data_IF_942001296731
#
_entry.id   IF_942001296731
#
_cell.length_a   1.000
_cell.length_b   1.000
_cell.length_c   1.000
_cell.angle_alpha   90.00
_cell.angle_beta   90.00
_cell.angle_gamma   90.00
#
_symmetry.space_group_name_H-M   'P 1'
#
loop_
_entity.id
_entity.type
_entity.pdbx_description
1 polymer ?
#
# COMPACT_ATOMS: atom_id res chain seq x y z
N UNK A 1 4.53 -26.87 -34.07
CA UNK A 1 3.96 -27.01 -32.58
C UNK A 1 5.50 -26.18 -32.21
N UNK A 2 5.62 -24.91 -32.56
CA UNK A 2 6.98 -23.83 -32.28
C UNK A 2 6.61 -23.19 -30.35
N UNK A 3 7.57 -23.51 -29.73
CA UNK A 3 7.13 -23.08 -28.35
C UNK A 3 7.60 -21.21 -28.43
N UNK A 4 6.65 -20.28 -28.54
CA UNK A 4 6.92 -19.10 -28.11
C UNK A 4 6.73 -18.82 -26.58
N UNK A 5 8.12 -18.75 -26.27
CA UNK A 5 9.07 -18.27 -25.42
C UNK A 5 8.44 -17.03 -25.36
N UNK A 6 7.91 -16.93 -24.10
CA UNK A 6 7.61 -15.63 -23.40
C UNK A 6 8.56 -15.09 -23.30
N UNK A 7 9.21 -13.92 -24.23
CA UNK A 7 9.84 -12.83 -22.96
C UNK A 7 9.70 -12.18 -22.10
N UNK A 8 10.26 -12.44 -21.20
CA UNK A 8 9.78 -11.25 -19.75
C UNK A 8 10.35 -9.97 -20.23
N UNK A 9 9.63 -9.13 -20.85
CA UNK A 9 10.00 -8.08 -21.07
C UNK A 9 9.84 -6.92 -19.67
N UNK A 10 11.32 -6.28 -19.61
CA UNK A 10 11.25 -5.96 -18.63
C UNK A 10 10.25 -4.55 -18.48
N UNK A 11 9.89 -4.74 -17.37
CA UNK A 11 8.61 -3.74 -17.12
C UNK A 11 9.35 -2.32 -16.59
N UNK A 12 9.56 -1.39 -18.01
CA UNK A 12 10.30 -0.15 -17.71
C UNK A 12 9.02 0.69 -16.94
N UNK A 13 9.91 0.98 -15.73
CA UNK A 13 8.64 2.42 -15.13
C UNK A 13 9.68 3.63 -14.75
N UNK A 14 9.39 4.64 -15.63
CA UNK A 14 9.39 6.30 -15.26
C UNK A 14 9.60 6.03 -13.46
N UNK A 15 10.61 5.98 -13.15
CA UNK A 15 11.47 7.16 -12.23
C UNK A 15 11.98 6.46 -11.72
N UNK A 16 13.81 7.01 -11.43
CA UNK A 16 14.62 6.20 -11.33
C UNK A 16 14.80 6.48 -9.40
N UNK A 17 13.93 7.14 -9.07
CA UNK A 17 14.32 7.96 -7.82
C UNK A 17 13.06 6.90 -6.43
N UNK A 18 12.82 6.45 -7.08
CA UNK A 18 11.68 5.43 -6.01
C UNK A 18 12.34 4.55 -5.10
N UNK A 19 12.60 4.52 -3.94
CA UNK A 19 12.90 3.49 -2.99
C UNK A 19 11.85 2.97 -2.57
N UNK A 20 11.90 1.60 -3.11
CA UNK A 20 10.99 0.77 -2.65
C UNK A 20 10.60 0.89 -1.17
N UNK A 21 9.56 0.53 -0.85
CA UNK A 21 9.17 0.39 0.38
C UNK A 21 9.84 -0.96 1.00
N UNK A 22 10.21 -1.24 2.29
CA UNK A 22 10.35 -2.43 2.87
C UNK A 22 9.49 -2.96 3.83
N UNK A 23 9.39 -4.34 4.20
CA UNK A 23 8.14 -4.98 4.94
C UNK A 23 7.57 -4.20 6.16
N UNK A 24 8.74 -3.88 6.84
CA UNK A 24 8.55 -2.90 8.14
C UNK A 24 8.00 -1.55 7.64
N UNK A 25 8.24 -0.75 7.03
CA UNK A 25 7.51 0.08 6.71
C UNK A 25 6.49 0.06 6.09
N UNK A 26 5.60 -0.72 5.45
CA UNK A 26 4.60 -1.15 4.80
C UNK A 26 3.70 -1.37 6.21
N UNK A 27 4.49 -2.32 7.07
CA UNK A 27 3.69 -2.78 8.38
C UNK A 27 3.21 -1.49 9.18
N UNK A 28 4.39 -0.34 9.20
CA UNK A 28 4.40 0.74 10.00
C UNK A 28 3.19 1.72 9.48
N UNK A 29 3.08 1.79 7.93
CA UNK A 29 2.56 2.87 7.66
C UNK A 29 0.75 2.35 7.65
N UNK A 30 0.21 0.99 7.25
CA UNK A 30 -0.73 -0.16 7.72
C UNK A 30 -1.25 0.92 8.74
N UNK A 31 -0.78 0.41 10.10
CA UNK A 31 -0.86 0.72 11.25
C UNK A 31 -1.17 1.69 11.54
N UNK A 32 -0.92 3.25 11.05
CA UNK A 32 -0.85 4.60 11.38
C UNK A 32 -2.24 4.65 10.38
N UNK A 33 -2.60 4.28 9.60
CA UNK A 33 -3.96 4.16 8.70
C UNK A 33 -4.86 3.75 9.19
N UNK A 34 -4.43 2.89 10.72
CA UNK A 34 -5.70 1.91 11.30
C UNK A 34 -6.09 0.44 10.38
N UNK A 35 -6.06 -0.11 9.61
CA UNK A 35 -6.32 -0.89 8.51
C UNK A 35 -5.17 -2.35 8.90
N UNK A 36 -6.37 -3.47 8.69
CA UNK A 36 -5.71 -4.83 8.87
C UNK A 36 -4.86 -5.15 7.84
N UNK A 37 -4.11 -6.13 8.03
CA UNK A 37 -3.36 -7.38 6.74
C UNK A 37 -4.64 -7.69 6.31
N UNK A 38 -5.71 -8.54 6.88
CA UNK A 38 -6.93 -8.54 5.77
C UNK A 38 -7.27 -7.45 4.64
N UNK A 39 -7.64 -6.52 5.41
CA UNK A 39 -8.24 -5.17 4.71
C UNK A 39 -7.04 -5.09 3.95
N UNK A 40 -6.14 -4.63 4.08
CA UNK A 40 -4.45 -4.29 3.08
C UNK A 40 -4.55 -6.10 1.56
N UNK A 41 -4.74 -7.25 2.44
CA UNK A 41 -5.16 -7.87 1.55
C UNK A 41 -5.90 -8.16 0.47
N UNK A 42 -7.57 -7.76 0.77
CA UNK A 42 -8.54 -7.47 0.23
C UNK A 42 -8.22 -5.90 -0.91
N UNK A 43 -7.83 -4.87 -0.47
CA UNK A 43 -7.43 -3.87 -1.44
C UNK A 43 -6.46 -4.24 -2.29
N UNK A 44 -5.20 -5.00 -2.18
CA UNK A 44 -3.92 -5.07 -2.87
C UNK A 44 -4.58 -6.69 -3.96
N UNK A 45 -5.75 -7.35 -3.52
CA UNK A 45 -6.12 -8.69 -4.48
C UNK A 45 -5.16 -9.72 -3.81
N UNK A 46 -4.60 -9.79 -2.45
CA UNK A 46 -4.39 -10.82 -1.86
C UNK A 46 -4.76 -11.50 -0.70
N UNK A 47 -4.29 -12.39 -0.09
CA UNK A 47 -4.68 -13.16 1.19
C UNK A 47 -3.72 -12.12 2.22
N UNK A 48 -3.93 -12.58 3.71
CA UNK A 48 -3.59 -11.81 4.47
C UNK A 48 -1.88 -12.52 4.76
N UNK A 49 -2.06 -13.61 4.84
CA UNK A 49 -1.16 -15.00 4.84
C UNK A 49 0.22 -14.14 4.24
N UNK A 50 -0.22 -13.43 2.21
CA UNK A 50 0.79 -12.77 1.94
C UNK A 50 1.33 -11.32 2.27
N UNK A 51 0.28 -10.50 2.87
CA UNK A 51 0.55 -9.40 3.33
C UNK A 51 1.75 -9.72 4.74
N UNK A 52 1.30 -10.55 5.85
CA UNK A 52 1.83 -11.07 6.81
C UNK A 52 3.29 -11.44 6.15
N UNK A 53 3.73 -12.40 5.23
CA UNK A 53 5.19 -12.68 4.79
C UNK A 53 5.57 -11.55 3.89
N UNK A 54 4.96 -10.84 3.16
CA UNK A 54 5.63 -9.21 2.96
C UNK A 54 5.73 -8.37 4.16
N UNK A 55 4.68 -8.00 4.96
CA UNK A 55 5.64 -7.49 6.40
C UNK A 55 6.73 -7.71 6.89
N UNK A 56 6.89 -8.77 6.99
CA UNK A 56 8.15 -9.70 7.71
C UNK A 56 9.23 -10.22 6.65
N UNK A 57 9.09 -9.56 5.81
CA UNK A 57 10.75 -9.80 4.91
C UNK A 57 10.47 -11.16 3.97
N UNK A 58 9.60 -12.24 4.53
CA UNK A 58 9.73 -13.23 3.88
C UNK A 58 9.85 -13.60 2.81
N UNK A 59 8.35 -12.51 2.02
CA UNK A 59 7.94 -12.85 0.51
C UNK A 59 8.54 -11.40 -0.20
N UNK A 60 9.41 -11.39 -1.32
CA UNK A 60 9.81 -9.94 -1.41
C UNK A 60 8.56 -9.01 -2.20
N UNK A 61 8.78 -7.98 -2.03
CA UNK A 61 7.68 -6.92 -2.66
C UNK A 61 7.63 -6.70 -4.26
N UNK A 62 7.08 -7.31 -4.73
CA UNK A 62 6.80 -6.94 -6.20
C UNK A 62 6.94 -5.58 -6.12
N UNK A 63 7.13 -4.40 -7.59
CA UNK A 63 6.82 -3.30 -8.42
C UNK A 63 5.28 -2.79 -8.48
N UNK A 64 4.18 -3.91 -8.71
CA UNK A 64 2.89 -4.06 -8.50
C UNK A 64 2.66 -3.58 -7.30
N UNK A 65 3.03 -4.62 -6.67
CA UNK A 65 2.31 -4.72 -5.09
C UNK A 65 3.16 -3.30 -4.33
N UNK A 66 4.35 -2.76 -4.56
CA UNK A 66 4.49 -1.60 -3.49
C UNK A 66 3.90 -0.29 -4.44
N UNK A 67 3.80 -0.31 -5.56
CA UNK A 67 2.94 0.45 -6.48
C UNK A 67 1.50 0.73 -5.69
N UNK A 68 0.51 -0.64 -5.51
CA UNK A 68 -0.66 -0.38 -5.26
C UNK A 68 -0.70 -0.21 -3.83
N UNK A 69 0.15 -0.57 -2.71
CA UNK A 69 0.08 -0.41 -1.33
C UNK A 69 0.37 1.11 -1.11
N UNK A 70 1.30 1.59 -1.96
CA UNK A 70 1.60 3.10 -1.62
C UNK A 70 0.48 4.11 -2.00
N UNK A 71 -0.42 3.78 -2.82
CA UNK A 71 -1.76 4.52 -3.55
C UNK A 71 -2.41 4.16 -2.66
N UNK A 72 -2.95 3.52 -1.89
CA UNK A 72 -3.64 2.57 -0.99
C UNK A 72 -3.40 3.49 0.86
N UNK A 73 -2.18 3.86 1.00
CA UNK A 73 -1.66 4.37 2.40
C UNK A 73 -1.90 6.12 1.76
N UNK A 74 -1.50 6.61 0.66
CA UNK A 74 -1.81 7.87 0.46
C UNK A 74 -3.36 8.31 -0.08
N UNK A 75 -3.92 7.46 -0.74
CA UNK A 75 -5.49 7.70 -0.57
C UNK A 75 -6.06 7.84 1.29
N UNK A 76 -5.65 6.85 2.42
CA UNK A 76 -6.18 6.56 3.32
C UNK A 76 -6.10 7.98 4.49
N UNK A 77 -4.67 8.77 4.21
CA UNK A 77 -3.99 9.25 4.92
C UNK A 77 -4.55 10.46 4.77
N UNK A 78 -4.77 10.70 3.08
CA UNK A 78 -5.84 11.93 2.47
C UNK A 78 -7.19 12.00 3.34
N UNK A 79 -7.72 11.12 3.22
CA UNK A 79 -9.21 10.76 3.64
C UNK A 79 -9.34 10.91 5.43
N UNK A 80 -8.40 10.43 6.13
CA UNK A 80 -8.34 10.86 7.39
C UNK A 80 -8.14 12.25 8.13
N UNK A 81 -6.91 12.57 7.13
CA UNK A 81 -7.18 14.32 7.49
C UNK A 81 -7.93 14.80 7.42
N UNK A 82 -9.31 14.41 6.33
CA UNK A 82 -10.03 15.34 5.82
C UNK A 82 -11.17 15.11 6.79
N UNK A 83 -11.32 14.01 7.57
CA UNK A 83 -12.53 14.32 8.26
C UNK A 83 -11.60 14.27 9.54
N UNK A 84 -10.68 14.23 10.42
CA UNK A 84 -9.63 15.30 11.41
C UNK A 84 -10.35 16.67 11.43
N UNK A 85 -9.67 17.39 10.26
CA UNK A 85 -10.47 18.69 9.98
C UNK A 85 -11.58 18.75 10.00
N UNK A 86 -12.63 17.95 9.76
CA UNK A 86 -14.04 17.97 9.79
C UNK A 86 -14.53 18.17 11.30
N UNK A 87 -14.34 17.61 11.67
CA UNK A 87 -14.33 16.80 13.22
C UNK A 87 -14.12 18.55 13.93
N UNK A 88 -13.15 18.98 13.92
CA UNK A 88 -12.67 20.48 14.41
C UNK A 88 -13.67 21.79 14.19
N UNK A 89 -14.00 21.97 13.20
CA UNK A 89 -14.97 22.82 12.61
C UNK A 89 -16.14 22.55 13.23
N UNK A 90 -17.04 21.35 13.58
CA UNK A 90 -18.28 21.45 14.47
C UNK A 90 -18.22 21.71 15.56
N UNK A 91 -16.79 21.66 16.51
CA UNK A 91 -16.81 21.73 18.11
C UNK A 91 -16.50 23.55 18.12
N UNK A 92 -16.03 24.39 17.14
CA UNK A 92 -15.96 25.80 17.49
C UNK A 92 -17.15 26.66 17.39
N UNK A 93 -18.00 26.23 17.17
CA UNK A 93 -19.41 27.16 17.05
C UNK A 93 -20.47 27.30 18.02
N UNK A 94 -20.23 26.68 19.53
CA UNK A 94 -21.35 26.86 20.86
C UNK A 94 -20.51 27.19 21.91
N UNK A 95 -19.32 28.56 21.58
CA UNK A 95 -19.25 29.53 22.42
C UNK A 95 -19.54 30.61 21.83
#
# INVERSE_FOLDING_TARGET
MTELKRKKQPVVYDSPERIPLTGGQIRAARKEIGITQRQLGQLTGRDQRYISALETGISPITQSIDYAITLILKHYRATNKIVAAETIKQNTHDD
#
